data_IF_555603046214
#
_entry.id   IF_555603046214
#
_cell.length_a   1.000
_cell.length_b   1.000
_cell.length_c   1.000
_cell.angle_alpha   90.00
_cell.angle_beta   90.00
_cell.angle_gamma   90.00
#
_symmetry.space_group_name_H-M   'P 1'
#
loop_
_entity.id
_entity.type
_entity.pdbx_description
1 polymer ?
#
# COMPACT_ATOMS: atom_id res chain seq x y z
N UNK A 1 47.25 -39.94 5.40
CA UNK A 1 46.65 -40.19 4.14
C UNK A 1 45.79 -39.53 3.74
N UNK A 2 46.08 -38.91 2.79
CA UNK A 2 45.05 -37.72 1.85
C UNK A 2 44.12 -39.26 0.67
N UNK A 3 43.18 -39.12 0.35
CA UNK A 3 42.33 -39.04 -1.10
C UNK A 3 41.01 -38.90 -1.12
N UNK A 4 40.75 -37.77 -1.53
CA UNK A 4 39.69 -37.13 -1.76
C UNK A 4 39.32 -37.92 -3.10
N UNK A 5 37.95 -38.18 -2.99
CA UNK A 5 36.96 -39.03 -3.95
C UNK A 5 35.95 -37.67 -4.44
N UNK A 6 36.18 -37.47 -5.20
CA UNK A 6 35.27 -36.26 -6.38
C UNK A 6 34.19 -37.40 -6.97
N UNK A 7 33.34 -36.60 -6.50
CA UNK A 7 31.30 -37.92 -6.99
C UNK A 7 30.96 -36.75 -8.29
N UNK A 8 31.48 -37.05 -9.22
CA UNK A 8 31.05 -36.34 -10.68
C UNK A 8 30.22 -37.23 -11.36
N UNK A 9 28.77 -36.17 -11.19
CA UNK A 9 27.41 -36.78 -11.90
C UNK A 9 27.09 -36.95 -13.35
N UNK A 10 26.07 -38.13 -13.37
CA UNK A 10 25.67 -38.34 -14.31
C UNK A 10 24.13 -38.36 -14.05
N UNK A 11 23.26 -37.32 -14.56
CA UNK A 11 21.52 -37.32 -14.66
C UNK A 11 21.53 -38.14 -16.41
N UNK A 12 21.49 -38.99 -16.40
CA UNK A 12 21.15 -39.10 -17.56
C UNK A 12 19.44 -39.35 -17.77
N UNK A 13 19.06 -38.14 -18.84
CA UNK A 13 17.20 -38.06 -19.11
C UNK A 13 17.26 -39.46 -20.25
N UNK A 14 16.36 -40.21 -19.84
CA UNK A 14 15.19 -41.25 -20.35
C UNK A 14 13.98 -41.00 -20.11
N UNK A 15 13.81 -40.23 -21.76
CA UNK A 15 12.50 -40.24 -21.95
C UNK A 15 11.79 -41.11 -22.68
N UNK A 16 10.64 -41.69 -22.11
CA UNK A 16 10.23 -42.51 -22.65
C UNK A 16 8.90 -42.01 -23.72
N UNK A 17 8.98 -42.45 -24.76
CA UNK A 17 7.75 -42.03 -25.70
C UNK A 17 6.92 -43.20 -26.04
N UNK A 18 5.71 -42.39 -25.95
CA UNK A 18 4.36 -43.28 -25.91
C UNK A 18 3.15 -42.80 -25.35
N UNK A 19 2.85 -42.04 -26.59
CA UNK A 19 1.35 -42.50 -27.20
C UNK A 19 0.58 -41.08 -28.28
N UNK A 20 0.47 -41.87 -29.49
CA UNK A 20 0.12 -40.58 -30.04
C UNK A 20 -1.27 -39.99 -29.61
N UNK A 21 -0.81 -38.59 -29.94
CA UNK A 21 -2.56 -38.20 -30.08
C UNK A 21 -2.23 -36.73 -30.62
N UNK A 22 -2.66 -36.59 -31.96
CA UNK A 22 -2.90 -35.83 -33.23
C UNK A 22 -2.90 -33.95 -32.63
N UNK A 23 -1.49 -33.55 -31.90
CA UNK A 23 -1.81 -32.13 -32.08
C UNK A 23 -1.61 -31.68 -33.59
N UNK A 24 -1.86 -30.55 -33.81
CA UNK A 24 -1.97 -29.54 -34.72
C UNK A 24 -0.19 -28.75 -35.18
N UNK A 25 0.47 -29.10 -36.44
CA UNK A 25 1.33 -28.65 -36.69
C UNK A 25 2.26 -27.30 -36.30
N UNK A 26 3.15 -27.29 -35.00
CA UNK A 26 3.84 -26.45 -34.40
C UNK A 26 4.85 -25.85 -35.43
N UNK A 27 4.65 -24.61 -36.06
CA UNK A 27 5.64 -23.93 -37.10
C UNK A 27 7.36 -23.68 -36.60
N UNK A 28 7.85 -24.31 -37.25
CA UNK A 28 9.25 -24.16 -37.32
C UNK A 28 9.39 -22.81 -36.55
N UNK A 29 10.18 -22.77 -35.51
CA UNK A 29 11.24 -21.28 -35.69
C UNK A 29 12.36 -21.44 -35.90
N UNK A 30 12.83 -21.10 -36.82
CA UNK A 30 14.13 -20.70 -38.00
C UNK A 30 14.94 -19.49 -36.61
N UNK A 31 15.88 -20.01 -36.06
CA UNK A 31 16.57 -19.04 -35.60
C UNK A 31 17.39 -18.28 -36.37
N UNK A 32 17.40 -16.96 -36.65
CA UNK A 32 18.47 -15.68 -37.20
C UNK A 32 17.46 -14.63 -37.78
N UNK A 33 17.18 -13.97 -36.99
CA UNK A 33 16.78 -12.67 -37.34
C UNK A 33 16.92 -11.75 -36.03
N UNK A 34 18.11 -10.46 -36.52
CA UNK A 34 17.83 -9.64 -35.78
C UNK A 34 16.92 -9.00 -35.29
N UNK A 35 17.08 -9.07 -34.07
CA UNK A 35 15.82 -7.86 -33.01
C UNK A 35 15.44 -6.38 -33.42
N UNK A 36 14.62 -6.17 -34.58
CA UNK A 36 14.79 -5.07 -34.67
C UNK A 36 14.10 -4.22 -33.48
N UNK A 37 14.47 -3.34 -33.04
CA UNK A 37 13.39 -3.12 -31.60
C UNK A 37 11.69 -2.43 -32.11
N UNK A 38 10.71 -3.27 -32.04
CA UNK A 38 9.27 -2.97 -32.84
C UNK A 38 8.84 -1.66 -31.60
N UNK A 39 8.59 -0.79 -32.61
CA UNK A 39 7.93 0.55 -32.10
C UNK A 39 6.93 -0.34 -31.38
N UNK A 40 6.83 -0.08 -30.23
CA UNK A 40 5.44 0.14 -29.69
C UNK A 40 5.25 1.42 -29.71
N UNK A 41 4.13 1.57 -31.05
CA UNK A 41 3.13 1.91 -31.11
C UNK A 41 2.24 1.71 -30.46
N UNK A 42 2.29 2.10 -29.08
CA UNK A 42 0.70 2.10 -28.10
C UNK A 42 -0.08 3.54 -29.03
N UNK A 43 -1.18 3.03 -29.61
CA UNK A 43 -2.02 3.59 -30.00
C UNK A 43 -2.65 4.49 -29.16
N UNK A 44 -1.55 5.45 -28.87
CA UNK A 44 -2.33 6.66 -28.06
C UNK A 44 -3.30 7.15 -28.92
N UNK A 45 -5.00 6.95 -27.64
CA UNK A 45 -6.04 7.62 -27.89
C UNK A 45 -5.68 8.62 -28.18
N UNK A 46 -5.43 9.65 -29.08
CA UNK A 46 -5.55 11.37 -28.96
C UNK A 46 -6.53 11.69 -28.55
N UNK A 47 -6.57 11.74 -26.88
CA UNK A 47 -7.40 12.75 -26.55
C UNK A 47 -7.04 14.27 -26.92
N UNK A 48 -8.23 14.20 -27.12
CA UNK A 48 -7.87 16.58 -27.76
C UNK A 48 -7.03 16.86 -26.86
N UNK A 49 -5.62 17.65 -27.12
CA UNK A 49 -4.68 17.54 -26.76
C UNK A 49 -4.76 19.42 -25.51
N UNK A 50 -6.10 19.93 -25.50
CA UNK A 50 -6.65 20.82 -24.99
C UNK A 50 -7.24 20.64 -24.50
N UNK A 51 -7.40 19.66 -23.86
CA UNK A 51 -8.54 19.88 -22.96
C UNK A 51 -7.81 19.82 -21.09
N UNK A 52 -7.57 21.63 -20.47
CA UNK A 52 -7.35 21.39 -18.83
C UNK A 52 -7.94 20.30 -18.10
N UNK A 53 -7.61 19.48 -17.45
CA UNK A 53 -8.59 18.73 -16.23
C UNK A 53 -8.82 19.37 -15.62
N UNK A 54 -10.10 19.65 -15.15
CA UNK A 54 -11.06 20.44 -13.74
C UNK A 54 -10.45 19.24 -12.71
N UNK A 55 -9.86 19.25 -11.59
CA UNK A 55 -9.43 18.54 -11.09
C UNK A 55 -10.47 18.67 -9.02
N UNK A 56 -11.07 17.86 -8.73
CA UNK A 56 -11.95 18.34 -7.51
C UNK A 56 -11.00 17.39 -5.96
N UNK A 57 -10.93 17.49 -5.02
CA UNK A 57 -10.30 16.55 -4.32
C UNK A 57 -10.94 15.21 -4.23
N UNK A 58 -11.89 14.75 -4.82
CA UNK A 58 -12.67 14.06 -4.59
C UNK A 58 -12.24 13.23 -5.84
N UNK A 59 -12.09 13.73 -6.97
CA UNK A 59 -11.31 13.24 -8.29
C UNK A 59 -9.64 12.92 -7.75
N UNK A 60 -9.03 13.89 -7.18
CA UNK A 60 -7.54 13.48 -6.97
C UNK A 60 -7.54 12.41 -5.70
N UNK A 61 -8.23 12.06 -4.83
CA UNK A 61 -8.34 11.02 -4.41
C UNK A 61 -9.09 9.70 -5.08
N UNK A 62 -9.94 9.55 -6.03
CA UNK A 62 -9.94 8.48 -6.98
C UNK A 62 -8.62 7.99 -7.85
N UNK A 63 -8.10 9.36 -8.34
CA UNK A 63 -6.75 8.89 -9.53
C UNK A 63 -5.83 8.53 -8.31
N UNK A 64 -5.60 8.82 -7.22
CA UNK A 64 -4.71 8.44 -6.45
C UNK A 64 -4.38 7.20 -5.62
N UNK A 65 -5.44 6.44 -5.66
CA UNK A 65 -5.79 4.97 -5.32
C UNK A 65 -5.79 4.05 -6.75
N UNK A 66 -6.21 4.47 -7.40
CA UNK A 66 -5.73 3.85 -8.85
C UNK A 66 -3.66 3.85 -8.96
N UNK A 67 -3.29 4.64 -8.62
CA UNK A 67 -1.98 5.09 -9.12
C UNK A 67 -1.06 5.07 -7.97
N UNK A 68 -1.30 4.48 -6.72
CA UNK A 68 -0.25 4.46 -5.61
C UNK A 68 0.52 3.22 -5.39
N UNK A 69 1.39 2.83 -5.55
CA UNK A 69 2.19 1.87 -5.55
C UNK A 69 2.21 1.22 -4.04
N UNK A 70 2.26 2.00 -3.31
CA UNK A 70 1.87 1.16 -1.66
C UNK A 70 0.56 1.14 -1.68
N UNK A 71 -0.45 1.62 -2.21
CA UNK A 71 -1.81 1.15 -1.60
C UNK A 71 -2.54 -0.34 -2.40
N UNK A 72 -2.07 -0.24 -3.73
CA UNK A 72 -1.27 -1.25 -4.36
C UNK A 72 -1.46 -2.22 -3.56
N UNK A 73 -0.30 -2.50 -3.33
CA UNK A 73 0.68 -3.39 -2.87
C UNK A 73 0.05 -3.68 -1.49
N UNK A 74 -0.43 -2.90 -0.69
CA UNK A 74 -1.38 -3.39 0.64
C UNK A 74 -2.93 -3.74 -0.13
N UNK A 75 -3.15 -3.57 -0.97
CA UNK A 75 -4.50 -4.25 -1.52
C UNK A 75 -4.38 -5.48 -1.80
N UNK A 76 -2.87 -5.68 -2.71
CA UNK A 76 -2.45 -6.90 -2.75
C UNK A 76 -2.29 -7.71 -1.74
N UNK A 77 -1.69 -7.52 -0.89
CA UNK A 77 -1.34 -8.62 0.18
C UNK A 77 -2.58 -8.94 1.09
N UNK A 78 -3.62 -8.01 1.15
CA UNK A 78 -5.25 -8.69 1.51
C UNK A 78 -5.79 -9.47 0.38
N UNK A 79 -5.68 -9.20 -0.65
CA UNK A 79 -6.28 -10.57 -1.85
C UNK A 79 -5.24 -11.69 -1.35
N UNK A 80 -3.84 -11.73 -0.85
CA UNK A 80 -3.04 -12.86 -0.95
C UNK A 80 -3.35 -13.72 0.30
N UNK A 81 -3.73 -12.64 1.43
CA UNK A 81 -4.27 -13.63 2.53
C UNK A 81 -5.68 -13.65 2.40
N UNK A 82 -6.02 -13.56 1.74
CA UNK A 82 -7.75 -13.97 1.04
C UNK A 82 -7.32 -15.47 0.45
N UNK A 83 -6.77 -15.33 -0.47
CA UNK A 83 -6.50 -16.86 -1.17
C UNK A 83 -6.06 -17.71 -0.07
N UNK A 84 -4.83 -17.24 0.39
CA UNK A 84 -4.36 -18.04 1.78
C UNK A 84 -5.53 -18.66 2.63
N UNK A 85 -6.12 -17.81 3.00
CA UNK A 85 -7.23 -18.47 3.82
C UNK A 85 -8.63 -19.74 3.38
N UNK A 86 -8.37 -19.15 1.81
CA UNK A 86 -9.15 -19.95 1.06
C UNK A 86 -8.30 -21.70 0.57
N UNK A 87 -6.99 -20.81 0.39
CA UNK A 87 -6.17 -22.59 0.37
C UNK A 87 -6.33 -23.41 1.68
N UNK A 88 -6.41 -22.44 2.53
CA UNK A 88 -6.29 -23.50 4.51
C UNK A 88 -7.76 -24.28 4.28
N UNK A 89 -8.36 -23.92 3.83
CA UNK A 89 -9.79 -24.84 3.82
C UNK A 89 -10.03 -25.73 2.83
N UNK A 90 -9.15 -25.12 1.11
CA UNK A 90 -9.36 -26.39 0.27
C UNK A 90 -8.51 -27.33 1.24
N UNK A 91 -7.31 -27.19 1.78
CA UNK A 91 -6.67 -28.12 2.45
C UNK A 91 -7.39 -29.55 3.42
N UNK A 92 -8.32 -28.88 3.77
CA UNK A 92 -9.46 -29.98 4.45
C UNK A 92 -10.12 -30.55 4.04
N UNK A 93 -10.06 -30.79 2.18
CA UNK A 93 -10.94 -31.63 1.47
C UNK A 93 -9.58 -32.97 0.92
N UNK A 94 -10.57 -33.87 0.70
CA UNK A 94 -9.33 -34.72 -0.04
C UNK A 94 -8.59 -34.30 -1.26
N UNK A 95 -7.54 -34.62 -1.19
CA UNK A 95 -6.62 -34.20 -2.31
C UNK A 95 -6.76 -35.99 -3.00
N UNK A 96 -6.49 -35.41 -4.62
CA UNK A 96 -6.82 -36.78 -5.60
C UNK A 96 -5.19 -36.48 -6.59
N UNK A 97 -4.30 -37.58 -6.55
CA UNK A 97 -2.71 -37.72 -6.92
C UNK A 97 -3.05 -39.11 -7.94
N UNK A 98 -2.34 -38.74 -9.01
CA UNK A 98 -2.08 -40.12 -9.87
C UNK A 98 -0.38 -40.07 -9.57
N UNK A 99 -0.16 -41.20 -8.96
CA UNK A 99 1.10 -41.36 -9.11
C UNK A 99 1.42 -42.13 -10.20
N UNK A 100 2.77 -42.31 -11.12
CA UNK A 100 3.31 -42.85 -11.81
C UNK A 100 4.84 -43.14 -11.19
N UNK A 101 5.63 -44.53 -10.82
CA UNK A 101 6.71 -45.14 -10.42
C UNK A 101 7.12 -46.39 -10.66
N UNK A 102 8.37 -46.28 -11.34
CA UNK A 102 9.27 -47.36 -11.27
C UNK A 102 9.86 -47.15 -10.85
N UNK A 103 9.65 -48.49 -9.91
CA UNK A 103 10.94 -49.24 -8.91
C UNK A 103 11.76 -50.31 -9.61
N UNK A 104 13.15 -50.08 -9.68
CA UNK A 104 14.23 -51.07 -10.10
C UNK A 104 15.26 -51.69 -8.84
N UNK A 105 14.97 -52.78 -8.52
CA UNK A 105 15.75 -53.21 -7.27
C UNK A 105 16.82 -54.27 -7.63
N UNK A 106 18.03 -54.31 -7.38
CA UNK A 106 18.72 -54.92 -7.63
C UNK A 106 19.80 -55.80 -6.50
N UNK A 107 19.77 -57.26 -6.42
CA UNK A 107 20.16 -57.95 -4.96
C UNK A 107 21.75 -57.72 -5.17
N UNK A 108 22.41 -57.33 -3.83
CA UNK A 108 23.51 -56.95 -3.13
C UNK A 108 24.30 -58.44 -3.17
N UNK A 109 24.58 -59.06 -3.83
CA UNK A 109 25.61 -60.43 -3.60
C UNK A 109 25.16 -61.68 -3.60
N UNK A 110 25.78 -62.68 -3.54
CA UNK A 110 25.38 -64.56 -3.63
C UNK A 110 24.38 -64.46 -2.84
N UNK A 111 23.46 -65.09 -3.51
CA UNK A 111 21.78 -65.54 -2.89
C UNK A 111 20.57 -64.17 -2.98
N UNK A 112 20.76 -63.61 -3.74
CA UNK A 112 19.63 -62.78 -4.49
C UNK A 112 18.43 -62.37 -3.63
N UNK A 113 18.70 -61.71 -2.62
CA UNK A 113 17.86 -61.16 -1.61
C UNK A 113 17.96 -59.74 -2.16
N UNK A 114 16.58 -59.37 -2.06
CA UNK A 114 16.11 -58.05 -2.46
C UNK A 114 16.28 -57.33 -1.14
N UNK A 115 16.93 -55.72 -1.59
CA UNK A 115 16.78 -54.76 -0.70
C UNK A 115 15.41 -53.94 -0.27
N UNK A 116 15.17 -53.88 -1.17
CA UNK A 116 13.77 -52.69 -0.73
C UNK A 116 12.27 -53.54 -1.50
N UNK A 117 12.57 -53.90 -2.61
CA UNK A 117 11.18 -54.24 -3.05
C UNK A 117 10.60 -55.60 -2.58
N UNK A 118 9.90 -55.97 -1.73
CA UNK A 118 9.25 -58.16 -1.80
C UNK A 118 8.52 -58.33 -3.05
N UNK A 119 8.02 -57.23 -3.84
CA UNK A 119 6.96 -57.95 -5.18
C UNK A 119 7.76 -58.66 -6.40
N UNK A 120 8.98 -57.81 -6.72
CA UNK A 120 9.41 -58.06 -8.02
C UNK A 120 10.82 -57.42 -7.82
N UNK A 121 12.15 -57.55 -8.70
CA UNK A 121 12.81 -56.78 -9.31
C UNK A 121 12.47 -55.58 -9.97
N UNK A 122 11.18 -55.35 -10.76
CA UNK A 122 10.61 -54.10 -10.95
C UNK A 122 9.79 -54.56 -10.44
N UNK A 123 9.07 -52.83 -9.95
CA UNK A 123 7.90 -52.45 -9.20
C UNK A 123 7.18 -52.01 -10.15
N UNK A 124 6.18 -51.18 -10.83
CA UNK A 124 5.38 -50.72 -11.37
C UNK A 124 3.95 -50.41 -10.37
N UNK A 125 4.47 -49.07 -10.07
CA UNK A 125 2.77 -48.58 -9.57
C UNK A 125 2.16 -47.24 -10.36
N UNK A 126 1.20 -47.52 -10.85
CA UNK A 126 0.41 -46.73 -11.35
C UNK A 126 -1.00 -46.57 -10.92
N UNK A 127 -1.38 -45.32 -10.43
CA UNK A 127 -2.33 -45.49 -9.50
C UNK A 127 -2.75 -43.74 -9.01
N UNK A 128 -4.36 -43.72 -8.86
CA UNK A 128 -4.76 -42.85 -8.54
C UNK A 128 -4.59 -42.91 -6.93
N UNK A 129 -4.41 -41.72 -6.14
CA UNK A 129 -4.75 -41.58 -4.43
C UNK A 129 -5.46 -40.86 -4.11
N UNK A 130 -6.13 -40.90 -3.05
CA UNK A 130 -7.66 -40.14 -2.85
C UNK A 130 -7.07 -40.21 -1.01
N UNK A 131 -6.39 -38.74 -0.84
CA UNK A 131 -5.84 -38.69 0.45
C UNK A 131 -6.58 -37.65 0.75
N UNK A 132 -7.14 -38.46 2.67
CA UNK A 132 -7.72 -37.21 3.64
C UNK A 132 -7.47 -37.51 4.86
N UNK A 133 -6.43 -36.21 5.39
CA UNK A 133 -6.32 -36.13 6.87
C UNK A 133 -7.00 -35.36 8.26
N UNK A 134 -8.23 -35.85 8.55
CA UNK A 134 -8.55 -35.57 9.54
C UNK A 134 -8.05 -35.22 11.13
N UNK A 135 -7.65 -33.78 11.13
CA UNK A 135 -7.05 -33.63 12.42
C UNK A 135 -7.81 -31.98 12.51
N UNK A 136 -7.41 -31.63 13.85
CA UNK A 136 -8.06 -30.44 14.78
C UNK A 136 -6.78 -29.10 14.14
N UNK A 137 -5.63 -30.07 13.75
CA UNK A 137 -4.46 -28.98 13.42
C UNK A 137 -4.76 -28.27 11.90
N UNK A 138 -5.78 -28.49 11.22
CA UNK A 138 -6.31 -28.53 9.93
C UNK A 138 -6.97 -27.08 10.56
N UNK A 139 -8.36 -27.48 11.05
CA UNK A 139 -9.29 -26.42 11.60
C UNK A 139 -8.75 -25.36 11.80
N UNK A 140 -7.38 -25.18 13.03
CA UNK A 140 -7.09 -24.43 13.97
C UNK A 140 -6.44 -23.39 12.70
N UNK A 141 -5.92 -24.46 11.48
CA UNK A 141 -4.65 -23.75 10.15
C UNK A 141 -5.69 -22.69 9.63
N UNK A 142 -7.33 -23.16 9.24
CA UNK A 142 -8.21 -22.18 8.48
C UNK A 142 -8.39 -21.07 9.62
N UNK A 143 -8.89 -21.00 10.92
CA UNK A 143 -9.42 -20.07 12.27
C UNK A 143 -7.98 -19.13 11.47
N UNK A 144 -6.82 -19.41 11.80
CA UNK A 144 -5.50 -18.65 11.58
C UNK A 144 -5.58 -18.19 10.59
N UNK A 145 -5.69 -18.05 9.34
CA UNK A 145 -5.68 -17.99 7.97
C UNK A 145 -6.69 -16.39 7.82
N UNK A 146 -7.68 -17.48 8.35
CA UNK A 146 -9.21 -16.01 8.15
C UNK A 146 -8.68 -14.90 9.16
N UNK A 147 -7.84 -15.18 10.37
CA UNK A 147 -7.86 -13.85 10.99
C UNK A 147 -6.52 -13.35 10.66
N UNK A 148 -5.31 -14.04 10.03
CA UNK A 148 -4.91 -13.14 9.15
C UNK A 148 -5.24 -12.42 8.14
N UNK A 149 -6.27 -12.75 7.28
CA UNK A 149 -6.82 -12.42 6.21
C UNK A 149 -7.51 -10.97 6.84
N UNK A 150 -8.26 -11.16 7.96
CA UNK A 150 -8.61 -9.78 8.91
C UNK A 150 -7.57 -8.64 9.23
N UNK A 151 -6.58 -9.14 9.35
CA UNK A 151 -5.51 -8.17 9.96
C UNK A 151 -4.76 -7.62 8.15
N UNK A 152 -4.62 -8.31 7.36
CA UNK A 152 -4.04 -7.98 6.05
C UNK A 152 -5.13 -6.71 5.56
N UNK A 153 -6.62 -7.11 5.75
CA UNK A 153 -7.84 -6.24 5.13
C UNK A 153 -7.47 -4.90 6.04
N UNK A 154 -7.77 -4.93 7.42
CA UNK A 154 -7.16 -3.99 8.19
C UNK A 154 -5.66 -2.93 7.83
N UNK A 155 -4.84 -3.81 7.20
CA UNK A 155 -4.00 -2.85 7.32
C UNK A 155 -3.74 -2.28 5.38
N UNK A 156 -4.50 -2.24 4.44
CA UNK A 156 -5.17 -2.12 3.53
C UNK A 156 -5.52 -0.94 3.71
N UNK A 157 -6.46 -1.12 4.55
CA UNK A 157 -7.69 0.41 4.95
C UNK A 157 -6.42 1.48 5.32
N UNK A 158 -5.49 1.01 6.51
CA UNK A 158 -5.09 2.10 6.84
C UNK A 158 -3.57 2.75 5.94
N UNK A 159 -3.55 2.04 5.06
CA UNK A 159 -3.03 2.47 3.60
C UNK A 159 -3.17 3.09 2.99
N UNK A 160 -4.88 3.06 2.74
CA UNK A 160 -5.98 3.71 2.40
C UNK A 160 -5.93 4.94 2.88
N UNK A 161 -5.97 5.07 3.86
CA UNK A 161 -6.19 6.23 4.89
C UNK A 161 -5.29 7.26 4.70
N UNK A 162 -4.08 6.43 4.91
CA UNK A 162 -2.32 7.48 5.03
C UNK A 162 -2.50 8.38 3.53
N UNK A 163 -2.78 7.36 2.18
CA UNK A 163 -2.84 7.59 1.33
C UNK A 163 -3.49 8.91 0.86
N UNK A 164 -5.22 9.04 1.71
CA UNK A 164 -5.56 10.19 1.69
C UNK A 164 -5.40 11.07 2.14
N UNK A 165 -4.73 11.26 3.77
CA UNK A 165 -4.15 12.25 4.24
C UNK A 165 -2.78 12.87 2.86
N UNK A 166 -2.24 12.18 2.57
CA UNK A 166 -0.95 12.75 1.83
C UNK A 166 -1.69 13.61 0.55
N UNK A 167 -2.57 12.72 -0.21
CA UNK A 167 -3.35 13.48 -1.40
C UNK A 167 -4.09 14.67 -0.99
N UNK A 168 -4.60 15.11 0.39
CA UNK A 168 -5.67 16.08 0.94
C UNK A 168 -4.24 17.29 1.13
N UNK A 169 -2.76 16.79 1.84
CA UNK A 169 -2.02 17.80 2.41
C UNK A 169 -1.55 18.25 0.36
N UNK A 170 -1.19 17.78 -0.12
CA UNK A 170 -0.44 17.79 -1.33
C UNK A 170 -1.24 19.14 -2.40
N UNK A 171 -2.94 18.40 -2.36
CA UNK A 171 -3.56 19.06 -2.88
C UNK A 171 -4.12 20.95 -2.42
N UNK A 172 -3.59 20.74 -1.13
CA UNK A 172 -4.20 22.09 -0.59
C UNK A 172 -2.93 23.09 -0.37
N UNK A 173 -2.06 22.43 -0.49
CA UNK A 173 -0.70 22.75 -0.54
C UNK A 173 -0.15 23.28 -1.90
N UNK A 174 -0.80 22.48 -3.06
CA UNK A 174 -0.78 23.11 -4.45
C UNK A 174 -1.87 24.62 -5.00
N UNK A 175 -2.85 24.64 -4.11
CA UNK A 175 -3.84 25.63 -4.14
C UNK A 175 -3.26 26.99 -3.19
N UNK A 176 -2.75 26.28 -2.36
CA UNK A 176 -2.33 27.69 -1.46
C UNK A 176 -1.07 28.70 -2.21
N UNK A 177 0.24 27.49 -2.97
CA UNK A 177 0.90 27.96 -3.43
C UNK A 177 0.57 28.71 -4.84
N UNK A 178 -0.65 28.04 -5.39
CA UNK A 178 -1.53 28.93 -6.15
C UNK A 178 -1.94 30.96 -6.24
N UNK A 179 -2.71 30.78 -4.77
CA UNK A 179 -2.86 32.37 -3.99
C UNK A 179 -1.66 32.56 -4.09
N UNK A 180 -0.56 32.40 -3.04
CA UNK A 180 0.48 32.96 -2.99
C UNK A 180 1.23 33.26 -3.94
N UNK A 181 1.21 32.59 -5.19
CA UNK A 181 1.69 32.98 -6.72
C UNK A 181 1.08 34.14 -6.85
N UNK A 182 -0.28 34.62 -7.19
CA UNK A 182 -1.27 35.47 -7.64
C UNK A 182 -0.96 36.84 -6.01
N UNK A 183 -0.85 36.09 -5.32
CA UNK A 183 -0.66 37.57 -4.45
C UNK A 183 1.04 38.15 -4.41
N UNK A 184 2.10 37.17 -4.86
CA UNK A 184 3.00 37.64 -4.92
C UNK A 184 3.22 38.09 -6.51
N UNK A 185 2.29 37.93 -7.50
CA UNK A 185 1.91 39.14 -8.86
C UNK A 185 1.41 40.47 -8.39
N UNK A 186 0.86 41.06 -7.48
CA UNK A 186 -0.64 41.72 -6.97
C UNK A 186 1.18 42.36 -6.48
N UNK A 187 1.73 42.20 -5.24
CA UNK A 187 3.08 42.56 -4.46
C UNK A 187 3.87 42.82 -5.44
N UNK A 188 3.89 42.34 -6.64
CA UNK A 188 5.04 42.84 -7.41
C UNK A 188 4.98 44.02 -8.25
N UNK A 189 3.59 44.04 -8.73
CA UNK A 189 2.75 45.15 -9.44
C UNK A 189 2.40 46.35 -8.57
N UNK A 190 2.17 46.14 -7.29
CA UNK A 190 2.02 47.07 -6.32
C UNK A 190 3.47 47.88 -6.31
N UNK A 191 4.52 47.00 -6.02
CA UNK A 191 6.71 47.54 -6.30
C UNK A 191 6.75 48.23 -6.77
N UNK A 192 6.08 47.99 -8.29
CA UNK A 192 6.46 48.58 -9.70
C UNK A 192 5.28 50.00 -9.77
N UNK A 193 4.24 50.05 -8.84
CA UNK A 193 3.78 51.22 -9.25
C UNK A 193 4.09 52.48 -8.15
N UNK A 194 4.22 51.65 -7.02
CA UNK A 194 5.10 52.88 -5.95
C UNK A 194 6.68 53.20 -6.29
N UNK A 195 7.26 52.50 -7.14
CA UNK A 195 8.46 53.05 -7.53
C UNK A 195 8.31 53.99 -8.53
N UNK A 196 7.55 53.93 -9.52
CA UNK A 196 7.20 55.01 -10.43
C UNK A 196 6.33 55.94 -9.89
N UNK A 197 5.49 55.83 -8.71
CA UNK A 197 4.88 57.13 -7.88
C UNK A 197 6.03 57.96 -7.38
N UNK A 198 6.74 57.27 -6.42
CA UNK A 198 8.40 57.83 -6.01
C UNK A 198 9.38 58.44 -6.93
N UNK A 199 9.19 57.98 -8.25
CA UNK A 199 10.21 58.98 -9.06
C UNK A 199 9.31 59.95 -9.74
N UNK A 200 8.01 59.94 -9.87
CA UNK A 200 7.27 60.96 -10.34
C UNK A 200 7.73 61.89 -9.17
N UNK A 201 7.16 62.17 -7.88
CA UNK A 201 7.73 63.14 -6.64
C UNK A 201 8.86 63.58 -6.80
N UNK A 202 9.80 62.55 -7.07
CA UNK A 202 11.50 62.66 -7.29
C UNK A 202 11.65 63.87 -8.72
N UNK A 203 11.01 63.85 -9.34
CA UNK A 203 11.16 64.69 -10.72
C UNK A 203 10.32 66.22 -10.08
N UNK A 204 9.43 66.16 -9.14
CA UNK A 204 8.74 67.20 -8.56
C UNK A 204 9.72 67.72 -8.01
N UNK A 205 10.61 67.20 -7.26
CA UNK A 205 11.56 68.31 -5.70
C UNK A 205 10.90 67.51 -4.69
N UNK A 206 9.84 66.70 -4.84
CA UNK A 206 9.01 66.33 -3.57
C UNK A 206 9.79 65.20 -2.63
N UNK A 207 10.64 64.79 -2.99
CA UNK A 207 11.73 63.23 -2.58
C UNK A 207 12.64 63.53 -2.60
N UNK A 208 13.71 62.97 -1.94
CA UNK A 208 15.07 62.54 -2.61
C UNK A 208 15.29 61.48 -2.92
N UNK A 209 16.50 61.43 -3.80
CA UNK A 209 16.42 60.20 -4.54
C UNK A 209 17.14 58.98 -3.78
N UNK A 210 17.43 59.38 -2.52
CA UNK A 210 17.71 57.77 -1.79
C UNK A 210 16.32 57.45 -1.69
N UNK A 211 15.41 57.75 -1.95
CA UNK A 211 13.53 57.10 -1.30
C UNK A 211 13.70 56.57 -2.72
N UNK A 212 14.01 57.02 -4.39
CA UNK A 212 13.65 56.73 -5.34
C UNK A 212 14.44 55.05 -4.93
N UNK A 213 15.71 54.69 -4.63
CA UNK A 213 16.41 53.70 -4.68
C UNK A 213 15.75 53.16 -3.49
N UNK A 214 15.49 53.01 -2.52
CA UNK A 214 14.68 52.19 -1.59
C UNK A 214 13.46 51.54 -2.30
N UNK A 215 12.46 52.68 -3.06
CA UNK A 215 11.58 51.91 -3.51
C UNK A 215 12.24 51.16 -4.76
N UNK A 216 13.00 51.20 -5.17
CA UNK A 216 13.55 50.52 -6.73
C UNK A 216 14.16 48.95 -5.96
N UNK A 217 15.16 48.98 -4.73
CA UNK A 217 15.37 47.64 -4.17
C UNK A 217 14.16 46.98 -3.78
N UNK A 218 13.08 47.90 -3.50
CA UNK A 218 11.65 47.36 -2.79
C UNK A 218 10.97 46.38 -3.90
N UNK A 219 11.09 47.00 -5.07
CA UNK A 219 10.40 46.38 -6.16
C UNK A 219 10.96 45.20 -7.02
N UNK A 220 12.36 45.38 -6.92
CA UNK A 220 13.38 44.52 -6.97
C UNK A 220 13.17 43.03 -5.89
N UNK A 221 13.27 43.15 -4.96
CA UNK A 221 12.49 41.72 -3.77
C UNK A 221 11.82 41.66 -4.06
N UNK A 222 10.17 42.34 -4.44
CA UNK A 222 9.18 41.79 -4.76
C UNK A 222 8.76 40.83 -6.40
N UNK A 223 9.52 41.22 -6.89
CA UNK A 223 9.83 40.40 -8.93
C UNK A 223 10.65 39.56 -8.38
N UNK A 224 11.75 39.16 -7.16
CA UNK A 224 12.28 37.91 -6.74
C UNK A 224 11.35 37.30 -5.90
N UNK A 225 10.72 37.87 -4.96
CA UNK A 225 9.56 36.72 -4.23
C UNK A 225 8.42 36.26 -5.26
N UNK A 226 7.82 36.94 -6.35
CA UNK A 226 7.27 36.88 -7.68
C UNK A 226 8.00 35.12 -8.03
N UNK A 227 9.20 35.23 -8.69
CA UNK A 227 9.73 34.12 -8.77
C UNK A 227 9.89 32.86 -8.36
N UNK A 228 10.22 33.07 -6.80
CA UNK A 228 10.38 32.23 -5.76
C UNK A 228 9.17 31.29 -5.97
N UNK A 229 7.81 32.13 -5.77
CA UNK A 229 6.12 31.47 -5.63
C UNK A 229 5.94 30.90 -6.77
N UNK A 230 6.09 31.48 -7.97
CA UNK A 230 5.96 30.74 -9.54
C UNK A 230 6.86 28.99 -9.13
N UNK A 231 7.88 29.29 -8.19
CA UNK A 231 8.50 28.30 -8.27
C UNK A 231 8.16 27.13 -7.65
N UNK A 232 7.58 27.53 -6.28
CA UNK A 232 7.01 26.66 -5.23
C UNK A 232 5.33 26.34 -5.89
N UNK A 233 4.66 27.04 -7.26
CA UNK A 233 4.11 26.35 -7.47
C UNK A 233 4.11 25.72 -8.48
N UNK A 234 5.11 25.55 -9.12
CA UNK A 234 5.38 24.96 -10.36
C UNK A 234 5.68 23.10 -9.54
N UNK A 235 6.97 23.56 -8.52
CA UNK A 235 7.04 22.13 -7.30
C UNK A 235 5.44 21.42 -6.53
N UNK A 236 4.90 22.29 -6.21
CA UNK A 236 3.69 21.93 -5.54
C UNK A 236 2.96 21.00 -6.73
N UNK A 237 2.39 21.91 -7.42
CA UNK A 237 1.94 21.01 -9.02
C UNK A 237 2.24 19.70 -9.50
N UNK A 238 3.71 19.46 -9.44
CA UNK A 238 4.42 18.16 -10.04
C UNK A 238 4.16 17.21 -8.91
N UNK A 239 4.36 18.25 -7.47
CA UNK A 239 4.69 16.68 -6.14
C UNK A 239 3.19 16.50 -6.07
N UNK A 240 2.02 17.35 -6.39
CA UNK A 240 0.47 16.46 -6.58
C UNK A 240 0.14 15.82 -7.85
N UNK A 241 0.91 15.97 -8.91
CA UNK A 241 1.05 14.92 -10.69
C UNK A 241 1.69 13.76 -10.21
N UNK A 242 2.84 13.65 -9.35
CA UNK A 242 2.91 12.48 -8.95
C UNK A 242 2.74 11.40 -8.85
N UNK A 243 1.49 11.55 -7.28
CA UNK A 243 0.43 11.19 -6.77
C UNK A 243 -0.62 10.76 -7.84
N UNK A 244 -1.04 11.48 -8.86
CA UNK A 244 -2.45 11.58 -9.06
C UNK A 244 -2.42 10.38 -10.84
N UNK A 245 -0.88 10.81 -11.48
CA UNK A 245 -0.92 10.45 -12.85
C UNK A 245 0.18 9.81 -13.17
N UNK A 246 0.01 8.49 -13.75
CA UNK A 246 1.37 7.70 -14.35
C UNK A 246 2.36 8.35 -15.24
N UNK A 247 2.10 9.14 -15.98
CA UNK A 247 2.69 10.56 -16.72
C UNK A 247 2.80 11.85 -16.62
N UNK A 248 3.80 12.53 -15.82
CA UNK A 248 3.87 13.84 -14.89
C UNK A 248 3.13 14.65 -15.98
N UNK A 249 1.93 14.49 -16.06
CA UNK A 249 0.63 15.23 -16.52
C UNK A 249 0.52 16.63 -15.61
N UNK A 250 0.97 17.84 -15.92
CA UNK A 250 1.01 19.41 -14.99
C UNK A 250 -0.65 19.88 -15.46
N UNK A 251 -1.37 19.21 -16.46
CA UNK A 251 -2.33 19.86 -17.19
C UNK A 251 -3.59 19.80 -16.49
N UNK A 252 -3.81 20.27 -15.25
CA UNK A 252 -5.09 20.59 -15.01
C UNK A 252 -4.94 21.68 -13.85
N UNK A 253 -6.25 21.89 -13.84
CA UNK A 253 -6.82 23.32 -13.05
C UNK A 253 -7.61 22.84 -11.59
N UNK A 254 -6.74 23.04 -10.38
CA UNK A 254 -7.63 22.74 -9.24
C UNK A 254 -9.02 23.77 -8.85
N UNK A 255 -9.73 22.96 -8.95
CA UNK A 255 -11.37 23.35 -7.99
C UNK A 255 -10.67 24.09 -6.59
N UNK A 256 -10.57 25.58 -6.25
CA UNK A 256 -10.59 25.91 -5.43
C UNK A 256 -12.09 26.13 -4.15
N UNK A 257 -11.70 25.22 -3.25
CA UNK A 257 -12.35 25.05 -1.94
C UNK A 257 -11.45 25.49 -0.55
N UNK A 258 -10.39 25.85 -0.75
CA UNK A 258 -9.38 26.36 0.20
C UNK A 258 -10.39 27.52 1.61
N UNK A 259 -10.67 28.20 1.33
CA UNK A 259 -11.50 29.28 2.12
C UNK A 259 -12.95 28.54 2.18
N UNK A 260 -13.36 27.18 1.74
CA UNK A 260 -14.68 27.36 2.09
C UNK A 260 -14.71 26.71 3.51
N UNK A 261 -16.18 27.51 4.25
CA UNK A 261 -15.95 27.06 5.40
C UNK A 261 -17.02 25.64 5.75
N UNK A 262 -15.78 24.96 6.82
CA UNK A 262 -16.32 23.69 7.10
C UNK A 262 -16.70 23.73 8.37
N UNK A 263 -17.71 23.33 9.09
CA UNK A 263 -17.72 23.50 10.19
C UNK A 263 -16.56 22.34 11.11
N UNK A 264 -15.96 22.66 12.54
CA UNK A 264 -15.59 21.14 13.48
C UNK A 264 -16.24 20.91 13.81
N UNK A 265 -16.91 19.33 13.79
CA UNK A 265 -17.69 18.44 14.48
C UNK A 265 -17.42 18.52 16.29
N UNK A 266 -18.59 18.37 16.84
CA UNK A 266 -18.17 17.96 18.28
C UNK A 266 -17.14 17.12 19.06
N UNK A 267 -16.11 17.09 19.90
CA UNK A 267 -15.08 15.98 20.10
C UNK A 267 -16.07 14.42 20.96
N UNK A 268 -17.54 14.45 21.35
CA UNK A 268 -17.89 13.46 21.25
C UNK A 268 -18.58 12.67 20.20
N UNK A 269 -19.00 13.61 18.70
CA UNK A 269 -18.86 12.91 17.85
C UNK A 269 -17.87 12.02 17.31
N UNK A 270 -16.56 12.56 17.14
CA UNK A 270 -15.66 12.26 16.85
C UNK A 270 -14.95 10.78 17.64
N UNK A 271 -15.63 10.76 19.36
CA UNK A 271 -14.91 10.10 19.96
C UNK A 271 -15.75 8.70 19.54
N UNK A 272 -17.24 8.69 19.48
CA UNK A 272 -18.42 8.18 18.79
C UNK A 272 -18.20 6.88 17.55
N UNK A 273 -17.96 7.81 16.78
CA UNK A 273 -17.24 7.38 15.31
C UNK A 273 -15.87 6.92 15.51
N UNK A 274 -14.71 7.63 15.81
CA UNK A 274 -13.78 6.37 15.97
C UNK A 274 -13.84 5.49 16.85
N UNK A 275 -14.52 5.15 17.20
CA UNK A 275 -14.30 3.97 18.21
C UNK A 275 -14.75 2.91 17.90
N UNK A 276 -15.90 3.04 16.42
CA UNK A 276 -16.75 1.63 16.16
C UNK A 276 -15.68 1.39 14.75
N UNK A 277 -15.16 2.36 14.22
CA UNK A 277 -14.22 1.70 12.63
C UNK A 277 -13.15 2.27 12.75
N UNK A 278 -12.21 1.95 13.70
CA UNK A 278 -10.71 2.43 13.71
C UNK A 278 -10.20 1.05 12.78
N UNK A 279 -9.34 1.16 11.80
CA UNK A 279 -8.33 0.10 11.39
C UNK A 279 -7.45 -0.60 12.03
N UNK A 280 -6.91 0.53 12.71
CA UNK A 280 -6.01 0.08 13.99
C UNK A 280 -6.02 -0.86 15.00
N UNK A 281 -7.41 -0.52 15.40
CA UNK A 281 -7.89 -1.54 16.99
C UNK A 281 -8.48 -2.21 16.29
N UNK A 282 -9.12 -2.24 15.20
CA UNK A 282 -9.80 -4.13 13.84
C UNK A 282 -8.56 -4.58 13.82
N UNK A 283 -7.25 -3.99 13.39
CA UNK A 283 -6.39 -5.11 13.00
C UNK A 283 -5.93 -5.33 14.06
N UNK A 284 -5.26 -5.07 15.36
CA UNK A 284 -4.99 -5.48 16.66
C UNK A 284 -6.05 -6.52 16.98
N UNK A 285 -7.31 -6.26 17.22
CA UNK A 285 -8.21 -7.38 17.47
C UNK A 285 -7.74 -8.60 16.67
N UNK A 286 -7.72 -8.21 15.19
CA UNK A 286 -7.85 -9.82 14.42
C UNK A 286 -6.20 -10.38 14.27
N UNK A 287 -5.19 -9.31 14.80
CA UNK A 287 -3.60 -9.88 15.43
C UNK A 287 -3.70 -10.84 16.73
N UNK A 288 -5.15 -10.03 17.72
CA UNK A 288 -5.35 -11.51 19.05
C UNK A 288 -5.86 -12.66 18.97
N UNK A 289 -6.55 -12.62 17.69
CA UNK A 289 -8.17 -13.93 17.19
C UNK A 289 -6.49 -14.23 16.49
N UNK A 290 -5.64 -13.77 15.75
CA UNK A 290 -5.03 -14.69 15.10
C UNK A 290 -3.64 -15.39 15.96
N UNK A 291 -3.10 -15.18 17.06
CA UNK A 291 -2.26 -15.55 17.85
C UNK A 291 -2.93 -16.21 18.67
N UNK A 292 -4.07 -16.13 18.94
CA UNK A 292 -5.13 -17.43 20.00
C UNK A 292 -5.45 -18.41 19.22
N UNK A 293 -5.70 -18.59 17.60
CA UNK A 293 -6.18 -19.32 16.94
C UNK A 293 -4.67 -20.56 16.26
N UNK A 294 -3.46 -20.08 16.62
CA UNK A 294 -1.75 -20.25 16.67
C UNK A 294 -1.70 -21.13 18.10
N UNK A 295 -2.21 -20.98 18.90
CA UNK A 295 -1.95 -21.36 20.32
C UNK A 295 -3.14 -22.79 20.20
N UNK A 296 -3.92 -22.88 19.57
CA UNK A 296 -4.56 -23.87 19.22
C UNK A 296 -4.21 -24.68 18.06
N UNK A 297 -3.60 -24.73 17.23
CA UNK A 297 -2.82 -24.88 16.10
C UNK A 297 -1.96 -25.67 17.00
N UNK A 298 -0.75 -25.20 17.79
CA UNK A 298 0.07 -25.99 18.48
C UNK A 298 -0.18 -26.82 19.30
N UNK A 299 -1.29 -26.78 20.16
CA UNK A 299 -1.72 -27.30 20.85
C UNK A 299 -2.55 -28.81 20.33
N UNK A 300 -3.19 -28.56 18.88
CA UNK A 300 -3.50 -29.72 18.29
C UNK A 300 -2.71 -30.80 18.10
N UNK A 301 -1.25 -30.46 17.82
CA UNK A 301 -0.11 -31.43 17.90
C UNK A 301 0.01 -32.23 19.09
N UNK A 302 -0.51 -31.94 20.24
CA UNK A 302 -0.85 -33.47 20.93
C UNK A 302 -1.87 -34.14 21.11
N UNK A 303 -2.72 -34.02 19.73
CA UNK A 303 -3.95 -34.89 19.88
C UNK A 303 -3.51 -35.65 18.38
N UNK A 304 -4.13 -37.03 18.15
CA UNK A 304 -4.30 -37.64 17.10
C UNK A 304 -4.30 -37.45 15.71
N UNK A 305 -3.65 -37.40 14.93
CA UNK A 305 -4.26 -37.73 13.19
C UNK A 305 -4.85 -38.91 12.80
N UNK A 306 -6.08 -38.42 12.01
CA UNK A 306 -6.22 -39.74 11.18
C UNK A 306 -5.79 -39.52 9.78
N UNK A 307 -5.42 -40.12 9.22
CA UNK A 307 -5.06 -40.27 7.85
C UNK A 307 -5.65 -41.25 6.68
N UNK A 308 -6.79 -41.06 5.93
CA UNK A 308 -7.35 -41.90 4.79
C UNK A 308 -6.79 -41.88 3.52
N UNK A 309 -6.52 -43.46 3.16
CA UNK A 309 -6.04 -43.18 1.84
C UNK A 309 -6.63 -43.94 1.00
N UNK A 310 -7.18 -43.81 -0.27
CA UNK A 310 -7.79 -44.37 -1.06
C UNK A 310 -6.94 -44.90 -2.63
N UNK A 311 -6.98 -45.67 -2.89
CA UNK A 311 -6.25 -46.06 -3.99
C UNK A 311 -6.76 -47.27 -5.03
N UNK A 312 -6.48 -46.58 -6.24
CA UNK A 312 -7.14 -47.36 -7.40
C UNK A 312 -5.87 -47.73 -8.70
N UNK A 313 -5.76 -48.40 -8.87
CA UNK A 313 -4.72 -48.60 -10.03
C UNK A 313 -3.92 -49.71 -10.14
N UNK A 314 -2.51 -49.74 -10.67
CA UNK A 314 -1.51 -50.92 -11.16
C UNK A 314 -0.41 -50.98 -9.88
N UNK A 315 0.11 -51.84 -9.26
CA UNK A 315 1.10 -52.30 -8.15
C UNK A 315 1.73 -53.37 -8.43
N UNK A 316 2.57 -53.47 -9.93
CA UNK A 316 2.77 -54.60 -9.75
C UNK A 316 4.02 -55.09 -10.51
N UNK A 317 4.51 -56.40 -10.53
CA UNK A 317 5.69 -56.46 -11.54
C UNK A 317 5.99 -56.31 -13.03
N UNK A 318 4.61 -55.95 -13.33
CA UNK A 318 4.85 -55.58 -14.61
C UNK A 318 3.81 -54.77 -14.95
N UNK A 319 4.14 -53.61 -16.15
CA UNK A 319 2.73 -52.94 -16.48
C UNK A 319 1.77 -53.17 -17.05
N UNK A 320 1.31 -53.82 -16.71
CA UNK A 320 0.15 -54.28 -17.55
C UNK A 320 -1.19 -54.67 -16.45
N UNK A 321 -2.36 -54.74 -16.87
CA UNK A 321 -3.85 -54.44 -15.98
C UNK A 321 -3.85 -56.51 -15.73
N UNK A 322 -3.30 -57.27 -16.28
CA UNK A 322 -2.90 -58.74 -15.80
C UNK A 322 -1.95 -59.41 -15.62
N UNK A 323 -1.61 -59.92 -14.83
CA UNK A 323 0.07 -60.89 -14.70
C UNK A 323 -0.18 -62.06 -14.52
N UNK A 324 0.50 -62.58 -14.91
CA UNK A 324 1.10 -64.55 -14.23
C UNK A 324 1.71 -64.56 -13.18
N UNK A 325 1.10 -65.17 -12.56
CA UNK A 325 1.35 -65.95 -10.83
C UNK A 325 1.17 -67.29 -10.88
N UNK A 326 2.46 -67.84 -10.98
CA UNK A 326 2.06 -69.48 -10.84
C UNK A 326 1.89 -70.24 -11.53
N UNK A 327 1.75 -69.22 -12.96
CA UNK A 327 0.84 -69.63 -13.94
C UNK A 327 -0.55 -69.74 -14.42
N UNK A 328 -0.84 -68.82 -13.61
CA UNK A 328 -2.51 -68.27 -13.48
C UNK A 328 -2.73 -66.93 -13.81
N UNK A 329 -3.56 -66.46 -14.55
CA UNK A 329 -4.05 -64.82 -15.02
C UNK A 329 -4.27 -64.11 -12.94
N UNK A 330 -3.80 -63.24 -13.05
CA UNK A 330 -4.16 -62.27 -11.66
C UNK A 330 -4.36 -61.27 -12.41
N UNK A 331 -5.64 -60.42 -11.71
CA UNK A 331 -5.60 -58.95 -11.97
C UNK A 331 -4.40 -57.95 -11.38
N UNK A 332 -3.62 -56.98 -12.07
CA UNK A 332 -2.89 -56.24 -11.54
C UNK A 332 -3.51 -54.93 -11.03
N UNK A 333 -4.51 -54.56 -11.81
CA UNK A 333 -5.54 -54.32 -11.66
C UNK A 333 -6.08 -54.15 -10.16
N UNK A 334 -6.15 -53.31 -9.18
CA UNK A 334 -7.10 -53.05 -8.04
C UNK A 334 -7.01 -51.83 -6.79
N UNK A 335 -7.94 -52.28 -6.08
CA UNK A 335 -7.78 -50.97 -5.34
C UNK A 335 -7.31 -51.29 -3.60
N UNK A 336 -7.18 -50.24 -2.77
CA UNK A 336 -7.16 -50.58 -1.23
C UNK A 336 -6.92 -49.23 -0.76
N UNK A 337 -7.64 -49.61 0.49
CA UNK A 337 -8.01 -48.32 1.41
C UNK A 337 -7.34 -48.67 2.73
N UNK A 338 -6.60 -47.92 3.46
CA UNK A 338 -5.49 -47.48 4.42
C UNK A 338 -6.25 -46.50 4.94
N UNK A 339 -6.53 -46.83 7.08
CA UNK A 339 -6.86 -46.10 7.61
C UNK A 339 -5.60 -46.28 8.50
N UNK A 340 -5.13 -44.71 8.57
CA UNK A 340 -3.72 -45.06 9.82
C UNK A 340 -4.10 -43.94 10.73
N UNK A 341 -3.81 -44.10 12.14
CA UNK A 341 -3.96 -43.34 13.46
C UNK A 341 -2.67 -43.33 14.14
N UNK A 342 -2.17 -41.96 13.78
CA UNK A 342 -0.84 -41.15 14.31
C UNK A 342 -0.94 -40.76 15.58
N UNK A 343 -1.17 -41.32 16.64
CA UNK A 343 -0.82 -40.83 17.96
C UNK A 343 0.53 -39.98 18.61
N UNK A 344 1.00 -38.73 18.96
CA UNK A 344 1.84 -38.68 19.25
C UNK A 344 2.84 -39.08 21.58
N UNK A 345 3.29 -39.53 21.12
CA UNK A 345 3.27 -39.95 22.69
C UNK A 345 4.44 -39.23 23.16
N UNK A 346 5.46 -39.06 22.43
CA UNK A 346 6.90 -38.54 23.18
C UNK A 346 7.29 -37.88 21.70
N UNK A 347 7.95 -36.38 22.27
CA UNK A 347 8.84 -35.27 21.35
C UNK A 347 9.96 -34.56 22.35
N UNK A 348 10.56 -35.49 23.67
CA UNK A 348 11.02 -34.30 23.93
C UNK A 348 10.79 -32.89 24.95
N UNK A 349 9.30 -32.85 24.15
CA UNK A 349 8.99 -31.05 24.86
C UNK A 349 9.16 -30.55 24.06
N UNK A 350 9.31 -30.81 22.95
CA UNK A 350 9.52 -29.62 21.67
C UNK A 350 7.85 -28.97 21.25
N UNK A 351 7.06 -29.94 21.72
CA UNK A 351 5.51 -28.93 21.45
C UNK A 351 5.01 -28.33 22.56
N UNK A 352 5.54 -28.88 23.78
CA UNK A 352 5.35 -28.05 25.06
C UNK A 352 5.79 -26.58 24.84
N UNK A 353 7.47 -26.63 24.13
CA UNK A 353 7.83 -25.20 23.99
C UNK A 353 7.16 -24.42 23.21
N UNK A 354 6.83 -25.18 21.82
CA UNK A 354 5.99 -24.24 20.80
C UNK A 354 4.08 -23.91 21.03
N UNK A 355 3.93 -24.41 21.96
CA UNK A 355 2.65 -23.90 22.60
C UNK A 355 3.14 -22.64 23.56
N UNK A 356 4.31 -23.12 24.07
CA UNK A 356 5.03 -21.65 24.93
C UNK A 356 4.98 -20.23 24.27
N UNK A 357 5.82 -20.62 23.46
CA UNK A 357 6.41 -19.71 22.30
C UNK A 357 5.01 -19.01 21.88
N UNK A 358 3.84 -19.70 21.31
CA UNK A 358 2.52 -19.04 20.79
C UNK A 358 2.02 -18.51 22.02
N UNK A 359 1.62 -19.18 23.32
CA UNK A 359 1.42 -18.60 24.44
C UNK A 359 2.13 -16.96 24.96
N UNK A 360 3.70 -16.54 24.60
CA UNK A 360 3.42 -15.67 24.43
C UNK A 360 3.40 -14.63 23.74
N UNK A 361 3.33 -14.98 22.28
CA UNK A 361 3.28 -14.13 21.11
C UNK A 361 1.63 -13.80 21.64
N UNK A 362 0.83 -14.78 21.72
CA UNK A 362 -0.29 -14.22 22.39
C UNK A 362 -0.82 -12.88 23.52
N UNK A 363 0.23 -13.08 23.91
CA UNK A 363 -0.06 -12.01 25.57
C UNK A 363 0.49 -10.95 24.53
N UNK A 364 1.90 -10.76 23.95
CA UNK A 364 2.46 -10.06 22.95
C UNK A 364 1.24 -9.15 22.32
N UNK A 365 0.43 -9.96 21.42
CA UNK A 365 -0.43 -9.26 20.32
C UNK A 365 -2.03 -8.34 21.83
N UNK A 366 -2.14 -9.46 22.56
CA UNK A 366 -3.04 -8.62 23.59
C UNK A 366 -2.62 -7.07 24.37
N UNK A 367 -0.99 -7.01 24.58
CA UNK A 367 -0.32 -5.81 24.76
C UNK A 367 -0.73 -4.80 23.76
N UNK A 368 -0.47 -4.59 23.00
CA UNK A 368 -0.58 -4.33 21.35
C UNK A 368 -1.68 -4.04 21.35
N UNK A 369 -2.82 -4.52 21.60
CA UNK A 369 -4.25 -4.06 21.29
C UNK A 369 -4.71 -3.27 22.17
N UNK A 370 -3.77 -3.25 23.60
CA UNK A 370 -3.99 -2.32 24.43
C UNK A 370 -3.42 -1.02 24.19
N UNK A 371 -2.45 -1.27 23.83
CA UNK A 371 -1.48 -0.41 23.28
C UNK A 371 -2.48 0.62 22.36
N UNK A 372 -2.71 0.25 21.40
CA UNK A 372 -3.88 0.55 20.13
C UNK A 372 -4.99 1.68 20.35
N UNK A 373 -5.69 0.59 21.32
CA UNK A 373 -6.91 1.67 22.03
C UNK A 373 -6.30 3.15 22.91
N UNK A 374 -5.25 3.02 23.50
CA UNK A 374 -4.41 3.99 24.11
C UNK A 374 -4.53 4.73 23.53
N UNK A 375 -3.59 4.29 22.48
CA UNK A 375 -2.93 5.55 20.88
C UNK A 375 -4.21 5.85 20.25
N UNK A 376 -5.45 5.23 20.06
CA UNK A 376 -6.42 6.19 19.37
C UNK A 376 -6.82 6.87 20.22
N UNK A 377 -7.51 6.88 21.47
CA UNK A 377 -7.84 7.58 22.63
C UNK A 377 -7.00 9.35 22.42
N UNK A 378 -5.74 9.11 22.66
CA UNK A 378 -4.76 10.11 22.19
C UNK A 378 -4.65 10.66 21.02
N UNK A 379 -4.54 9.90 20.05
CA UNK A 379 -4.73 10.39 18.70
C UNK A 379 -6.22 11.21 18.06
N UNK A 380 -6.75 10.91 18.68
CA UNK A 380 -8.55 11.91 18.89
C UNK A 380 -8.37 12.84 19.65
N UNK A 381 -7.46 13.03 20.85
CA UNK A 381 -7.43 14.16 21.33
C UNK A 381 -6.64 15.34 21.07
N UNK A 382 -5.39 14.27 20.42
CA UNK A 382 -4.23 15.65 19.57
C UNK A 382 -4.85 16.14 18.00
N UNK A 383 -5.41 15.24 17.62
CA UNK A 383 -6.03 15.87 16.56
C UNK A 383 -7.11 16.70 16.42
N UNK A 384 -8.21 16.68 17.46
CA UNK A 384 -9.13 17.42 17.94
C UNK A 384 -8.93 18.80 18.07
N UNK A 385 -7.40 18.63 19.52
CA UNK A 385 -7.08 20.24 19.49
C UNK A 385 -6.12 20.74 18.31
N UNK A 386 -5.84 20.31 17.38
CA UNK A 386 -4.96 20.67 16.10
C UNK A 386 -5.95 21.39 15.49
N UNK A 387 -7.15 21.11 15.27
CA UNK A 387 -8.41 20.95 14.13
C UNK A 387 -8.91 22.46 14.71
N UNK A 388 -9.28 22.43 16.29
CA UNK A 388 -9.66 23.47 16.90
C UNK A 388 -8.63 24.56 17.19
N UNK A 389 -7.57 24.36 17.43
CA UNK A 389 -6.13 25.41 17.16
C UNK A 389 -6.54 26.01 15.91
N UNK A 390 -6.33 25.29 14.58
CA UNK A 390 -6.25 25.71 13.90
C UNK A 390 -7.42 26.74 13.45
N UNK A 391 -8.75 26.27 13.25
CA UNK A 391 -10.01 27.09 13.13
C UNK A 391 -9.62 28.28 14.32
N UNK A 392 -9.02 28.06 14.80
CA UNK A 392 -9.36 29.25 16.19
C UNK A 392 -8.17 30.18 15.66
N UNK A 393 -7.14 30.08 14.96
CA UNK A 393 -5.95 30.77 14.11
C UNK A 393 -6.58 31.71 13.46
N UNK A 394 -7.64 30.98 12.48
CA UNK A 394 -7.41 31.11 10.81
C UNK A 394 -8.80 32.66 11.21
N UNK A 395 -9.74 32.73 12.12
CA UNK A 395 -10.28 33.69 12.43
C UNK A 395 -8.96 35.11 12.62
N UNK A 396 -8.26 34.85 13.70
CA UNK A 396 -7.39 36.03 13.93
C UNK A 396 -6.76 36.22 12.63
N UNK A 397 -5.93 35.17 11.75
CA UNK A 397 -5.49 35.88 10.61
C UNK A 397 -6.05 36.53 9.18
N UNK A 398 -7.53 35.71 9.59
CA UNK A 398 -8.09 36.76 8.62
C UNK A 398 -8.43 37.92 8.91
N UNK A 399 -8.52 38.34 9.86
CA UNK A 399 -8.40 39.61 10.34
C UNK A 399 -7.78 40.50 10.44
N UNK A 400 -6.06 39.99 10.57
CA UNK A 400 -4.35 40.53 10.36
C UNK A 400 -4.73 41.00 9.24
N UNK A 401 -4.94 40.08 8.36
CA UNK A 401 -4.97 40.41 6.68
C UNK A 401 -5.65 41.55 5.94
N UNK A 402 -7.28 41.54 6.75
CA UNK A 402 -7.67 42.77 6.57
C UNK A 402 -7.17 44.00 7.10
N UNK A 403 -6.70 44.06 8.13
CA UNK A 403 -6.48 45.17 8.88
C UNK A 403 -4.76 45.93 7.80
N UNK A 404 -4.14 44.54 7.91
CA UNK A 404 -2.84 44.98 6.94
C UNK A 404 -3.32 45.52 6.05
N UNK A 405 -4.26 45.30 5.15
CA UNK A 405 -4.43 45.58 3.33
C UNK A 405 -5.33 47.14 4.19
N UNK A 406 -5.71 47.27 4.89
CA UNK A 406 -6.21 48.87 5.03
C UNK A 406 -4.87 49.82 5.35
N UNK A 407 -4.42 49.51 6.49
CA UNK A 407 -2.86 49.62 6.97
C UNK A 407 -2.58 50.22 5.50
N UNK A 408 -1.67 49.39 4.58
CA UNK A 408 -0.65 50.04 3.12
C UNK A 408 -1.64 50.63 2.71
N UNK A 409 -2.96 50.62 2.67
CA UNK A 409 -4.03 51.79 1.71
C UNK A 409 -3.93 52.96 2.38
N UNK A 410 -3.82 53.06 3.72
CA UNK A 410 -3.94 54.10 4.53
C UNK A 410 -2.61 55.07 4.36
N UNK A 411 -1.54 54.67 4.46
CA UNK A 411 -0.12 54.46 4.48
C UNK A 411 0.25 55.45 3.17
N UNK A 412 -0.17 54.12 2.13
CA UNK A 412 0.28 54.62 0.71
C UNK A 412 -0.64 56.16 0.46
N UNK A 413 -1.59 56.52 1.18
CA UNK A 413 -2.48 57.84 0.82
C UNK A 413 -1.54 58.74 1.65
N UNK A 414 -1.49 58.79 2.70
CA UNK A 414 -0.19 59.52 3.15
C UNK A 414 0.97 59.56 3.00
N UNK A 415 1.48 58.69 2.24
CA UNK A 415 2.74 58.90 0.95
C UNK A 415 2.46 60.09 0.35
N UNK A 416 1.47 59.75 -0.53
CA UNK A 416 1.10 60.88 -1.73
C UNK A 416 0.68 62.08 -1.18
N UNK A 417 0.33 62.35 0.26
CA UNK A 417 0.15 63.42 0.74
C UNK A 417 1.29 64.06 1.75
N UNK A 418 2.64 63.40 1.20
CA UNK A 418 3.72 63.81 1.81
C UNK A 418 3.74 64.22 3.16
N UNK A 419 2.68 63.16 3.92
CA UNK A 419 2.55 62.94 5.45
C UNK A 419 3.26 61.69 5.85
N UNK A 420 3.86 60.32 4.81
CA UNK A 420 4.21 59.26 5.65
C UNK A 420 5.73 59.56 4.63
N UNK A 421 6.84 58.46 5.01
CA UNK A 421 7.92 58.15 4.24
C UNK A 421 7.99 56.80 3.58
N UNK A 422 8.96 57.03 2.81
CA UNK A 422 9.28 55.77 1.81
C UNK A 422 9.35 54.65 3.13
N UNK A 423 9.78 54.86 4.17
CA UNK A 423 10.06 53.31 4.83
C UNK A 423 8.96 52.71 5.46
N UNK A 424 7.75 53.91 6.00
CA UNK A 424 6.59 53.38 6.41
C UNK A 424 5.48 52.60 4.94
N UNK A 425 5.79 53.19 4.18
CA UNK A 425 4.89 52.33 2.89
C UNK A 425 5.45 51.05 2.52
N UNK A 426 6.55 50.51 2.31
CA UNK A 426 7.83 49.91 2.25
C UNK A 426 7.27 48.16 3.96
N UNK A 427 7.61 48.88 5.15
CA UNK A 427 7.13 48.33 6.11
C UNK A 427 5.35 47.54 5.96
N UNK A 428 4.39 48.54 5.36
CA UNK A 428 3.25 48.88 5.52
C UNK A 428 2.88 47.32 4.47
N UNK A 429 3.68 47.91 3.19
CA UNK A 429 3.63 46.34 1.90
C UNK A 429 4.04 44.89 2.41
N UNK A 430 5.22 44.82 3.19
CA UNK A 430 5.90 43.73 3.91
C UNK A 430 5.45 43.06 4.77
N UNK A 431 4.34 43.88 5.91
CA UNK A 431 3.35 42.97 6.86
C UNK A 431 2.07 42.92 5.77
N UNK A 432 1.42 43.40 5.05
CA UNK A 432 0.53 43.03 4.29
C UNK A 432 0.22 41.47 3.53
N UNK A 433 1.91 41.69 2.71
CA UNK A 433 2.37 40.41 2.33
C UNK A 433 2.67 39.39 2.87
N UNK A 434 3.16 39.70 4.16
CA UNK A 434 3.19 38.87 5.14
C UNK A 434 2.13 38.21 5.74
N UNK A 435 0.98 39.57 6.39
CA UNK A 435 -0.18 38.43 6.79
C UNK A 435 -1.11 37.65 5.69
N UNK A 436 -1.39 38.39 4.42
CA UNK A 436 -1.68 37.80 3.46
C UNK A 436 -0.96 36.03 3.27
N UNK A 437 0.02 35.93 3.25
CA UNK A 437 0.89 34.76 3.06
C UNK A 437 0.38 33.93 4.12
N UNK A 438 0.46 34.23 5.82
CA UNK A 438 0.40 33.48 6.69
C UNK A 438 -1.08 33.34 6.89
N UNK A 439 -2.07 33.87 6.64
CA UNK A 439 -3.94 33.41 6.17
C UNK A 439 -3.56 32.11 5.17
N UNK A 440 -3.02 32.47 4.15
CA UNK A 440 -3.37 30.89 3.04
C UNK A 440 -2.75 30.21 4.09
N UNK A 441 -1.49 30.45 4.51
CA UNK A 441 -0.91 28.54 5.74
C UNK A 441 -2.00 28.19 6.51
N UNK A 442 -2.71 29.23 7.55
CA UNK A 442 -3.32 28.82 8.17
C UNK A 442 -4.60 28.40 7.46
N UNK A 443 -5.18 28.40 6.54
CA UNK A 443 -6.47 27.96 5.72
C UNK A 443 -5.96 26.47 5.05
N UNK A 444 -4.82 26.54 4.83
CA UNK A 444 -4.46 24.78 4.80
C UNK A 444 -3.86 23.90 6.17
N UNK A 445 -3.47 24.58 6.64
CA UNK A 445 -3.57 24.18 7.97
C UNK A 445 -4.47 23.66 8.56
N UNK A 446 -5.54 24.40 9.06
CA UNK A 446 -7.07 23.64 9.43
C UNK A 446 -7.61 22.97 8.08
N UNK A 447 -7.39 22.75 7.03
CA UNK A 447 -8.20 22.05 5.98
C UNK A 447 -7.36 20.22 6.12
N UNK A 448 -5.86 20.46 6.35
CA UNK A 448 -5.30 19.22 6.86
C UNK A 448 -5.21 18.88 8.11
N UNK A 449 -5.76 19.77 9.38
CA UNK A 449 -5.83 18.87 10.31
C UNK A 449 -7.32 18.44 10.27
N UNK A 450 -8.33 19.22 9.81
CA UNK A 450 -9.73 18.53 9.65
C UNK A 450 -10.05 17.23 8.74
N UNK A 451 -9.00 17.49 8.23
CA UNK A 451 -9.05 16.24 6.82
C UNK A 451 -8.45 15.02 7.97
N UNK A 452 -6.96 14.97 8.41
CA UNK A 452 -6.63 14.29 8.88
C UNK A 452 -7.79 13.69 10.47
N UNK A 453 -8.36 14.55 10.94
CA UNK A 453 -9.74 14.22 11.66
C UNK A 453 -10.58 13.13 10.90
N UNK A 454 -11.28 13.29 10.33
CA UNK A 454 -12.13 12.88 9.45
C UNK A 454 -11.39 11.47 8.74
N UNK A 455 -10.30 11.53 8.53
CA UNK A 455 -9.41 9.95 8.20
C UNK A 455 -9.77 9.18 8.97
N UNK A 456 -9.22 9.77 10.65
CA UNK A 456 -9.29 9.05 11.92
C UNK A 456 -10.81 8.08 11.99
N UNK A 457 -11.98 9.02 11.61
CA UNK A 457 -13.57 8.66 12.22
C UNK A 457 -14.06 7.77 10.74
N UNK A 458 -12.99 7.94 9.70
CA UNK A 458 -13.64 6.83 8.53
C UNK A 458 -14.40 7.72 7.49
N UNK A 459 -14.71 8.87 7.96
CA UNK A 459 -15.63 9.75 6.95
C UNK A 459 -15.18 10.27 5.71
N UNK A 460 -13.57 10.02 5.38
CA UNK A 460 -13.48 10.40 4.05
C UNK A 460 -12.85 8.95 3.59
N UNK A 461 -12.48 7.61 4.03
CA UNK A 461 -12.35 6.81 3.10
C UNK A 461 -13.83 6.30 2.55
N UNK A 462 -14.64 6.61 2.93
CA UNK A 462 -15.84 5.47 2.43
C UNK A 462 -16.73 6.44 1.58
N UNK A 463 -15.71 7.20 0.86
CA UNK A 463 -16.66 7.92 -0.42
C UNK A 463 -15.30 7.55 -2.14
#
# INVERSE_FOLDING_TARGET
>A
MNKSFKLRYLIGFLLLSGALATCPRAAQITANSPVTPANLETKRATAPADATIRLTLDDALVRARQNSPQFQAALGEARIAHEDSKQAKDALLPSVIYNNQMLYTQGNGAGGVRYIANNAVHEYISQGNVHEALDLAGIYAVRRASAAAAVARARAEIASRGLVVTVVQNYFAALAAQSKADLAQKAADEGDQFLNLTKNLESGGEVAHSDVIKAELQAQERRRQLQEARLALLNARLDLAVLLFPDFSDRFELTDDLHASIPLPTLGEVQQQASGDNPDVRGAIAAVQQAKENVGFERAAYLPTLNLDYFYGIDAAQFATNGIFMGQQIPNLGSAASATLNIPIWNWGATQSRVKQAQIRQAQSARELSFAQRKLLADIQSLYNEADTALNELSGLSRSKELATESLRLTTLRYKGGEATVLEVVDAQTTSAQAANSYEDGAVRYRVALANLQTLTGVMSTR
#
